data_IF_876242066004
#
_entry.id   IF_876242066004
#
_cell.length_a   1.000
_cell.length_b   1.000
_cell.length_c   1.000
_cell.angle_alpha   90.00
_cell.angle_beta   90.00
_cell.angle_gamma   90.00
#
_symmetry.space_group_name_H-M   'P 1'
#
loop_
_entity.id
_entity.type
_entity.pdbx_description
1 polymer ?
#
# COMPACT_ATOMS: atom_id res chain seq x y z
N UNK A 1 -1.02 -18.37 11.15
CA UNK A 1 -2.58 -18.06 10.20
C UNK A 1 -2.02 -16.43 9.75
N UNK A 2 -2.59 -16.13 8.57
CA UNK A 2 -2.71 -14.53 8.19
C UNK A 2 -3.97 -13.72 8.13
N UNK A 3 -3.72 -12.72 8.83
CA UNK A 3 -5.12 -11.99 8.87
C UNK A 3 -5.29 -11.53 7.87
N UNK A 4 -6.64 -11.54 6.88
CA UNK A 4 -6.75 -10.68 5.87
C UNK A 4 -7.74 -10.02 6.40
N UNK A 5 -7.43 -9.14 6.04
CA UNK A 5 -8.20 -7.75 6.12
C UNK A 5 -8.62 -6.80 4.76
N UNK A 6 -9.63 -5.65 4.70
CA UNK A 6 -9.70 -4.72 3.74
C UNK A 6 -10.09 -3.00 4.16
N UNK A 7 -9.34 -2.69 3.46
CA UNK A 7 -9.10 -1.25 3.84
C UNK A 7 -9.78 -0.37 3.19
N UNK A 8 -10.15 0.83 3.41
CA UNK A 8 -10.01 1.99 2.24
C UNK A 8 -9.88 3.32 2.73
N UNK A 9 -8.93 3.85 1.57
CA UNK A 9 -8.23 4.73 2.14
C UNK A 9 -8.14 5.66 1.03
N UNK A 10 -7.06 6.69 1.27
CA UNK A 10 -6.47 7.81 -0.17
C UNK A 10 -5.30 7.65 -0.41
N UNK A 11 -4.72 7.19 -1.54
CA UNK A 11 -3.52 7.10 -2.04
C UNK A 11 -2.30 7.78 -2.06
N UNK A 12 -1.68 8.34 -0.82
CA UNK A 12 -1.10 9.24 -0.12
C UNK A 12 0.18 9.61 -0.68
N UNK A 13 1.24 8.48 -1.52
CA UNK A 13 2.08 8.77 -2.01
C UNK A 13 1.92 8.03 -3.81
N UNK A 14 3.24 8.37 -4.65
CA UNK A 14 2.73 8.16 -5.98
C UNK A 14 3.40 6.61 -5.94
N UNK A 15 2.58 5.70 -6.62
CA UNK A 15 3.33 4.02 -6.61
C UNK A 15 4.74 4.04 -7.11
N UNK A 16 5.44 3.28 -6.34
CA UNK A 16 6.51 2.76 -7.03
C UNK A 16 6.28 1.18 -7.53
N UNK A 17 6.84 1.09 -8.64
CA UNK A 17 7.05 -0.38 -9.69
C UNK A 17 8.28 -0.13 -9.86
N UNK A 18 9.05 -1.39 -9.73
CA UNK A 18 10.17 -2.07 -9.60
C UNK A 18 10.03 -3.16 -10.45
N UNK A 19 10.69 -4.25 -10.90
CA UNK A 19 10.70 -5.41 -11.32
C UNK A 19 12.12 -5.45 -10.75
N UNK A 20 12.04 -6.95 -9.59
CA UNK A 20 13.30 -7.54 -9.11
C UNK A 20 14.79 -8.25 -9.93
N UNK A 21 15.45 -8.97 -9.60
CA UNK A 21 16.89 -9.13 -10.61
C UNK A 21 16.20 -10.55 -10.94
N UNK A 22 15.34 -11.10 -10.41
CA UNK A 22 14.41 -12.32 -10.73
C UNK A 22 13.16 -12.19 -11.62
N UNK A 23 12.46 -11.31 -11.76
CA UNK A 23 11.85 -10.51 -12.75
C UNK A 23 10.76 -10.73 -11.96
N UNK A 24 10.36 -10.27 -10.84
CA UNK A 24 9.04 -10.36 -9.72
C UNK A 24 8.59 -9.05 -10.06
N UNK A 25 7.60 -8.83 -11.18
CA UNK A 25 7.38 -7.10 -10.40
C UNK A 25 6.32 -6.67 -8.96
N UNK A 26 6.99 -5.85 -8.83
CA UNK A 26 6.10 -5.02 -7.18
C UNK A 26 5.84 -3.90 -7.38
N UNK A 27 4.73 -3.43 -6.43
CA UNK A 27 4.06 -2.22 -6.46
C UNK A 27 3.64 -1.99 -5.88
N UNK A 28 4.13 -0.55 -4.61
CA UNK A 28 4.19 0.21 -3.19
C UNK A 28 3.73 1.20 -3.15
N UNK A 29 2.69 1.34 -1.94
CA UNK A 29 2.28 2.74 -2.04
C UNK A 29 2.08 2.80 -0.68
N UNK A 30 1.81 4.78 -0.18
CA UNK A 30 1.35 4.22 1.29
C UNK A 30 -0.22 4.92 0.63
N UNK A 31 -1.33 4.24 1.83
CA UNK A 31 -2.83 4.09 2.28
C UNK A 31 -3.11 4.80 3.11
N UNK A 32 -3.51 6.29 3.30
CA UNK A 32 -4.01 6.84 4.36
C UNK A 32 -5.38 6.79 4.51
N UNK A 33 -5.84 5.87 5.59
CA UNK A 33 -7.47 5.95 6.13
C UNK A 33 -7.67 6.30 7.52
N UNK A 34 -8.54 7.52 6.84
CA UNK A 34 -8.99 8.11 8.01
C UNK A 34 -10.66 8.02 8.23
N UNK A 35 -10.91 7.79 10.00
CA UNK A 35 -12.01 7.58 10.46
C UNK A 35 -12.74 8.87 10.22
N UNK A 36 -14.13 9.15 9.80
CA UNK A 36 -14.62 10.37 9.77
C UNK A 36 -15.59 9.68 11.46
N UNK A 37 -15.24 10.27 12.41
CA UNK A 37 -16.47 10.78 13.25
C UNK A 37 -17.72 11.75 13.49
N UNK A 38 -18.81 11.66 13.62
CA UNK A 38 -19.84 12.51 14.09
C UNK A 38 -19.66 13.32 15.28
N UNK A 39 -19.31 14.62 15.46
CA UNK A 39 -19.09 15.16 16.74
C UNK A 39 -20.67 15.62 17.06
N UNK A 40 -21.68 15.09 17.64
CA UNK A 40 -22.85 15.78 18.13
C UNK A 40 -22.91 16.98 19.16
N UNK A 41 -21.84 16.97 19.59
CA UNK A 41 -21.60 18.55 20.28
C UNK A 41 -21.58 19.83 19.54
N UNK A 42 -20.81 19.53 18.06
CA UNK A 42 -20.75 20.43 17.52
C UNK A 42 -21.38 20.36 15.94
N UNK A 43 -22.35 19.81 15.69
CA UNK A 43 -23.49 18.89 14.73
C UNK A 43 -22.32 19.02 13.23
N UNK A 44 -21.13 18.69 13.87
CA UNK A 44 -20.81 18.21 12.20
C UNK A 44 -19.09 17.07 12.47
N UNK A 45 -19.12 16.95 11.08
CA UNK A 45 -18.10 15.81 10.58
C UNK A 45 -16.76 16.12 11.06
N UNK A 46 -16.36 15.58 12.58
CA UNK A 46 -14.31 15.54 12.47
C UNK A 46 -14.17 14.77 11.59
N UNK A 47 -12.44 14.63 11.17
CA UNK A 47 -11.82 13.78 10.59
C UNK A 47 -11.05 13.28 12.62
N UNK A 48 -10.89 12.00 12.27
CA UNK A 48 -10.39 11.45 13.40
C UNK A 48 -9.21 11.10 13.17
N UNK A 49 -8.39 10.03 13.63
CA UNK A 49 -6.88 9.84 13.49
C UNK A 49 -6.77 8.91 11.98
N UNK A 50 -5.64 9.18 11.58
CA UNK A 50 -5.28 8.13 10.39
C UNK A 50 -4.42 7.35 10.35
N UNK A 51 -4.81 6.00 10.15
CA UNK A 51 -4.04 4.88 9.67
C UNK A 51 -3.62 4.88 8.81
N UNK A 52 -2.00 4.71 8.60
CA UNK A 52 -1.02 4.90 7.69
C UNK A 52 -0.86 2.90 7.56
N UNK A 53 -0.73 2.70 5.83
CA UNK A 53 -0.71 1.32 5.79
C UNK A 53 0.62 1.67 4.60
N UNK A 54 1.39 0.38 4.31
CA UNK A 54 2.16 0.10 3.24
C UNK A 54 1.40 -0.69 2.32
N UNK A 55 1.01 -0.41 1.45
CA UNK A 55 0.40 -1.46 0.33
C UNK A 55 1.28 -1.95 -0.77
N UNK A 56 1.17 -3.30 -0.94
CA UNK A 56 2.54 -3.53 -2.13
C UNK A 56 1.40 -5.06 -2.85
N UNK A 57 1.78 -4.91 -3.91
CA UNK A 57 1.23 -5.75 -4.89
C UNK A 57 2.51 -6.43 -5.63
N UNK A 58 1.79 -8.00 -5.91
CA UNK A 58 2.97 -8.39 -6.86
C UNK A 58 2.31 -8.80 -8.20
N UNK A 59 3.64 -9.40 -8.80
CA UNK A 59 2.82 -10.10 -9.97
C UNK A 59 1.86 -9.28 -11.31
N UNK A 60 1.04 -9.80 -11.42
CA UNK A 60 0.18 -9.17 -12.26
C UNK A 60 -0.90 -8.12 -11.59
N UNK A 61 -1.36 -8.48 -10.30
CA UNK A 61 -1.19 -7.40 -9.41
C UNK A 61 -1.12 -5.86 -9.29
N UNK A 62 0.37 -5.81 -9.30
CA UNK A 62 1.93 -5.14 -9.81
C UNK A 62 1.57 -4.39 -10.60
N UNK A 63 1.64 -5.13 -12.10
CA UNK A 63 1.50 -4.36 -13.16
C UNK A 63 0.48 -3.75 -13.14
N UNK A 64 -0.74 -4.29 -12.92
CA UNK A 64 -2.16 -3.40 -13.29
C UNK A 64 -2.29 -2.36 -12.27
N UNK A 65 -1.99 -2.18 -11.22
CA UNK A 65 -1.59 -0.98 -9.84
C UNK A 65 -1.12 -0.04 -10.25
N UNK A 66 0.17 -0.14 -11.15
CA UNK A 66 1.19 0.82 -11.40
C UNK A 66 0.34 1.44 -12.56
N UNK A 67 -0.53 1.05 -13.35
CA UNK A 67 -1.07 1.70 -14.46
C UNK A 67 -2.56 2.31 -14.38
N UNK A 68 -3.09 1.26 -13.02
CA UNK A 68 -4.14 2.56 -12.84
C UNK A 68 -4.37 3.14 -11.57
N UNK A 69 -3.31 2.81 -10.70
CA UNK A 69 -3.64 3.86 -9.26
C UNK A 69 -2.64 4.85 -9.18
N UNK A 70 -3.28 5.79 -8.87
CA UNK A 70 -2.44 7.26 -8.88
C UNK A 70 -2.47 7.98 -7.46
N UNK A 71 -1.72 8.61 -6.69
CA UNK A 71 -1.60 9.42 -6.05
C UNK A 71 -3.00 10.34 -6.04
N UNK A 72 -4.00 10.53 -5.27
CA UNK A 72 -4.95 11.14 -4.69
C UNK A 72 -6.31 10.14 -4.68
N UNK A 73 -6.09 8.60 -5.51
CA UNK A 73 -7.26 8.09 -5.98
C UNK A 73 -7.84 6.99 -4.34
N UNK A 74 -9.02 7.19 -4.04
CA UNK A 74 -9.54 6.65 -3.12
C UNK A 74 -9.82 4.88 -3.84
N UNK A 75 -9.47 4.24 -3.10
CA UNK A 75 -9.13 2.73 -3.38
C UNK A 75 -9.92 2.15 -1.91
N UNK A 76 -10.14 0.66 -2.49
CA UNK A 76 -10.56 -0.28 -1.55
C UNK A 76 -9.21 -1.51 -1.63
N UNK A 77 -7.93 -2.03 -0.65
CA UNK A 77 -7.62 -2.44 -0.85
C UNK A 77 -7.77 -4.14 0.13
N UNK A 78 -7.63 -5.27 -0.20
CA UNK A 78 -7.96 -6.51 0.30
C UNK A 78 -6.51 -7.38 0.46
N UNK A 79 -6.23 -7.61 1.60
CA UNK A 79 -4.91 -8.43 1.27
C UNK A 79 -4.55 -9.12 2.75
N UNK A 80 -3.47 -9.72 3.10
CA UNK A 80 -2.68 -10.02 4.36
C UNK A 80 -2.18 -8.97 5.27
N UNK A 81 -2.59 -8.74 6.58
CA UNK A 81 -1.90 -7.44 6.85
C UNK A 81 -0.66 -8.26 8.03
N UNK A 82 0.68 -7.44 7.54
CA UNK A 82 1.98 -7.79 8.49
C UNK A 82 2.10 -6.63 9.35
N UNK A 83 2.36 -6.75 10.49
CA UNK A 83 3.12 -5.75 11.47
C UNK A 83 4.35 -6.32 11.63
N UNK A 84 5.25 -4.82 11.40
CA UNK A 84 6.94 -5.10 11.91
C UNK A 84 7.41 -4.25 12.13
N UNK A 85 8.14 -4.73 13.21
CA UNK A 85 8.88 -3.55 14.22
C UNK A 85 10.23 -3.17 13.45
N UNK A 86 10.92 -1.98 13.17
CA UNK A 86 11.92 -1.69 12.78
C UNK A 86 12.89 -0.80 13.88
N UNK A 87 13.84 -0.81 13.88
CA UNK A 87 14.84 -0.21 14.77
C UNK A 87 16.32 0.59 13.76
N UNK A 88 16.15 1.14 13.45
CA UNK A 88 17.60 2.22 12.46
C UNK A 88 18.58 2.60 13.49
N UNK A 89 18.94 2.24 15.03
CA UNK A 89 19.49 2.65 16.22
C UNK A 89 19.65 4.03 16.90
N UNK A 90 18.91 4.97 15.69
CA UNK A 90 18.31 6.29 16.34
C UNK A 90 16.74 6.37 16.80
N UNK A 91 15.97 5.72 15.83
CA UNK A 91 14.61 5.37 16.11
C UNK A 91 14.27 3.82 15.99
N UNK A 92 13.03 3.83 16.99
CA UNK A 92 12.33 2.36 16.51
C UNK A 92 10.92 2.96 16.24
N UNK A 93 10.06 2.34 15.52
CA UNK A 93 8.39 2.05 15.64
C UNK A 93 8.08 0.66 14.57
N UNK A 94 6.97 1.13 14.48
CA UNK A 94 5.98 0.14 13.76
C UNK A 94 5.20 0.08 12.69
N UNK A 95 6.11 -0.84 11.33
CA UNK A 95 5.04 -0.44 10.21
C UNK A 95 3.92 -1.40 10.18
N UNK A 96 2.71 -0.40 9.65
CA UNK A 96 2.03 -1.72 9.57
C UNK A 96 1.93 -1.72 7.77
N UNK A 97 1.91 -3.47 7.43
CA UNK A 97 1.44 -3.49 6.12
C UNK A 97 0.90 -4.17 5.29
N UNK A 98 -0.10 -3.92 4.33
CA UNK A 98 -0.80 -4.94 3.79
C UNK A 98 -0.20 -5.75 2.30
N UNK A 99 -0.05 -6.64 2.38
CA UNK A 99 0.05 -7.41 1.31
C UNK A 99 -0.72 -7.77 0.03
N UNK A 100 -1.33 -6.66 -0.95
CA UNK A 100 -2.57 -6.84 -1.48
C UNK A 100 -3.18 -7.83 -2.07
N UNK A 101 -4.12 -8.56 -2.27
CA UNK A 101 -4.71 -9.98 -2.97
C UNK A 101 -5.50 -9.21 -3.79
N UNK A 102 -6.32 -8.33 -3.66
CA UNK A 102 -7.46 -7.12 -4.81
C UNK A 102 -6.99 -5.42 -4.34
N UNK A 103 -7.16 -4.90 -5.25
CA UNK A 103 -6.88 -3.66 -5.08
C UNK A 103 -8.23 -3.42 -6.58
N UNK A 104 -8.96 -2.24 -5.28
CA UNK A 104 -9.79 -1.35 -6.92
C UNK A 104 -10.25 0.17 -6.66
N UNK A 105 -10.82 0.68 -7.17
CA UNK A 105 -11.24 2.00 -7.12
C UNK A 105 -12.54 2.13 -6.29
N UNK A 106 -12.96 2.86 -5.09
CA UNK A 106 -14.02 3.16 -4.42
C UNK A 106 -14.65 4.25 -5.20
N UNK A 107 -15.72 3.43 -5.95
CA UNK A 107 -16.80 4.02 -6.69
C UNK A 107 -17.57 4.80 -6.19
N UNK A 108 -17.53 4.91 -5.03
CA UNK A 108 -18.62 5.94 -4.04
C UNK A 108 -17.90 7.76 -4.87
N UNK A 109 -16.88 7.48 -4.92
CA UNK A 109 -15.50 8.88 -5.23
C UNK A 109 -15.70 9.18 -6.69
N UNK A 110 -15.85 8.11 -7.56
CA UNK A 110 -16.15 8.41 -8.88
C UNK A 110 -16.39 7.19 -9.95
N UNK A 111 -16.09 7.16 -10.90
CA UNK A 111 -16.36 6.33 -12.40
C UNK A 111 -14.83 5.56 -12.72
N UNK A 112 -15.13 4.42 -12.77
CA UNK A 112 -13.48 3.87 -13.24
C UNK A 112 -14.02 2.92 -15.07
N UNK A 113 -12.62 2.83 -15.76
CA UNK A 113 -13.12 1.80 -16.85
C UNK A 113 -12.34 0.81 -16.57
N UNK A 114 -12.92 -0.36 -17.15
CA UNK A 114 -11.92 -1.41 -16.83
C UNK A 114 -12.00 -1.91 -17.97
N UNK A 115 -10.43 -2.73 -18.19
CA UNK A 115 -10.20 -3.57 -19.27
C UNK A 115 -9.48 -5.03 -18.55
N UNK A 116 -10.07 -5.59 -19.46
CA UNK A 116 -9.33 -7.12 -19.21
C UNK A 116 -7.73 -7.28 -19.44
N UNK A 117 -7.07 -7.43 -18.74
CA UNK A 117 -5.98 -8.28 -18.89
C UNK A 117 -5.63 -9.35 -18.96
N UNK A 118 -5.28 -9.90 -20.22
CA UNK A 118 -5.05 -11.50 -20.57
C UNK A 118 -3.91 -12.08 -19.83
N UNK A 119 -4.33 -12.81 -18.92
CA UNK A 119 -2.92 -13.72 -18.07
C UNK A 119 -2.41 -14.51 -19.11
N UNK A 120 -0.83 -14.50 -19.35
CA UNK A 120 -0.36 -15.85 -19.95
C UNK A 120 0.25 -16.64 -18.77
N UNK A 121 -0.04 -17.49 -18.96
CA UNK A 121 0.24 -19.01 -17.73
C UNK A 121 1.72 -18.74 -18.24
N UNK A 122 2.49 -17.66 -16.99
CA UNK A 122 3.83 -18.24 -16.56
C UNK A 122 3.97 -19.24 -15.46
N UNK A 123 4.66 -20.89 -16.23
CA UNK A 123 4.89 -22.07 -15.45
C UNK A 123 5.34 -21.62 -14.10
N UNK A 124 4.81 -21.93 -12.60
CA UNK A 124 4.95 -22.30 -11.91
C UNK A 124 6.26 -21.87 -11.20
N UNK A 125 6.81 -20.79 -10.87
CA UNK A 125 8.35 -20.72 -10.23
C UNK A 125 7.97 -20.80 -8.72
N UNK A 126 9.51 -21.84 -8.77
CA UNK A 126 9.51 -22.32 -6.97
C UNK A 126 9.56 -21.51 -5.68
N UNK A 127 9.45 -21.92 -4.47
CA UNK A 127 9.56 -21.91 -3.03
C UNK A 127 11.06 -20.53 -2.90
N UNK A 128 11.77 -20.31 -3.98
CA UNK A 128 12.55 -19.72 -4.12
C UNK A 128 12.86 -17.92 -3.79
N UNK A 129 11.48 -17.30 -4.28
CA UNK A 129 10.88 -15.84 -4.06
C UNK A 129 10.85 -15.28 -2.95
N UNK A 130 10.53 -16.14 -1.95
CA UNK A 130 9.84 -15.64 -0.34
C UNK A 130 11.10 -14.56 0.02
N UNK A 131 12.22 -14.88 0.23
CA UNK A 131 13.32 -14.48 0.78
C UNK A 131 13.78 -12.23 0.21
N UNK A 132 13.42 -12.74 -1.51
CA UNK A 132 13.98 -11.69 -2.62
C UNK A 132 12.40 -10.94 -2.24
N UNK A 133 11.04 -11.32 -1.79
CA UNK A 133 10.10 -10.54 -2.10
C UNK A 133 9.96 -9.72 -0.89
N UNK A 134 10.64 -10.44 0.73
CA UNK A 134 10.97 -9.58 2.16
C UNK A 134 12.04 -8.87 2.03
N UNK A 135 12.78 -9.05 0.83
CA UNK A 135 14.30 -8.05 1.14
C UNK A 135 13.57 -6.91 0.50
N UNK A 136 12.98 -6.76 -0.69
CA UNK A 136 12.74 -5.64 -1.94
C UNK A 136 10.98 -4.52 -1.04
N UNK A 137 10.32 -5.43 -0.36
CA UNK A 137 9.09 -4.93 1.07
C UNK A 137 9.61 -4.07 1.35
N UNK A 138 10.92 -5.27 2.16
CA UNK A 138 11.64 -4.07 3.12
C UNK A 138 12.19 -2.96 2.68
N UNK A 139 13.37 -2.96 1.97
CA UNK A 139 13.49 -1.69 1.02
C UNK A 139 12.74 -0.66 0.95
N UNK A 140 11.58 -0.93 0.25
CA UNK A 140 10.51 0.16 -0.28
C UNK A 140 9.96 0.77 1.33
N UNK A 141 9.72 0.23 2.11
CA UNK A 141 8.88 0.18 3.17
C UNK A 141 10.21 1.37 4.14
N UNK A 142 11.58 0.79 3.65
CA UNK A 142 12.29 2.43 4.37
C UNK A 142 12.81 3.60 3.78
N UNK A 143 12.51 3.07 2.55
CA UNK A 143 12.04 4.58 0.86
C UNK A 143 11.30 5.50 1.59
N UNK A 144 10.13 4.97 2.07
CA UNK A 144 8.92 5.67 2.20
C UNK A 144 9.15 6.27 3.27
N UNK A 145 9.26 5.57 5.01
CA UNK A 145 9.64 6.17 5.83
C UNK A 145 10.63 7.41 5.88
N UNK A 146 11.66 7.62 5.05
CA UNK A 146 12.66 8.12 5.11
C UNK A 146 12.04 9.62 4.37
N UNK A 147 11.02 9.57 2.94
CA UNK A 147 10.58 10.44 2.40
C UNK A 147 9.19 11.09 3.40
N UNK A 148 9.24 10.88 4.34
CA UNK A 148 7.86 11.18 5.13
C UNK A 148 8.62 12.11 6.19
N UNK A 149 10.02 11.52 6.57
CA UNK A 149 10.77 12.45 7.69
C UNK A 149 11.07 13.79 6.94
N UNK A 150 11.43 13.76 5.32
CA UNK A 150 11.76 14.79 4.60
C UNK A 150 10.89 15.45 4.25
N UNK A 151 10.16 15.61 4.58
CA UNK A 151 8.52 16.50 4.30
C UNK A 151 7.94 17.26 5.85
N UNK A 152 8.45 16.37 6.70
CA UNK A 152 8.07 16.97 8.13
C UNK A 152 8.58 17.72 8.75
N UNK A 153 10.57 18.12 7.98
CA UNK A 153 11.11 18.80 8.34
C UNK A 153 11.10 20.23 7.49
N UNK A 154 10.57 20.40 6.68
CA UNK A 154 10.22 21.54 5.97
C UNK A 154 8.85 22.84 6.60
N UNK A 155 8.41 22.20 7.60
CA UNK A 155 7.68 23.08 8.81
C UNK A 155 7.82 23.27 9.70
N UNK A 156 9.33 24.35 9.80
CA UNK A 156 9.59 24.86 10.74
C UNK A 156 10.27 26.56 9.91
#
# INVERSE_FOLDING_TARGET
MSELISVAGLVATTPRHLVTQDGLPITSFRLASSQRRFDRSQNKWIDGETNWYTVTGFRQLAINASTSVSKGDRILVTGKLRVRDWDNGERAGTSVEIEAESIGHDLSWGSAVFTRTVLVRETETSDTDSAAIDEAVDNLSKEFLQEAELVGNKKK
#
